data_IF_537677723118
#
_entry.id   IF_537677723118
#
_cell.length_a   1.000
_cell.length_b   1.000
_cell.length_c   1.000
_cell.angle_alpha   90.00
_cell.angle_beta   90.00
_cell.angle_gamma   90.00
#
_symmetry.space_group_name_H-M   'P 1'
#
loop_
_entity.id
_entity.type
_entity.pdbx_description
1 polymer ?
#
# COMPACT_ATOMS: atom_id res chain seq x y z
N UNK A 1 7.19 -22.48 1.29
CA UNK A 1 7.43 -21.04 1.36
C UNK A 1 6.44 -20.06 0.43
N UNK A 2 6.44 -20.64 -0.80
CA UNK A 2 5.60 -19.36 -1.37
C UNK A 2 4.07 -20.14 -1.09
N UNK A 3 3.81 -20.84 -1.28
CA UNK A 3 2.26 -20.83 -0.90
C UNK A 3 1.92 -20.50 0.40
N UNK A 4 2.68 -20.66 1.65
CA UNK A 4 2.25 -20.04 2.76
C UNK A 4 2.54 -18.19 2.60
N UNK A 5 3.08 -17.55 1.42
CA UNK A 5 3.28 -16.25 1.32
C UNK A 5 1.99 -15.92 0.73
N UNK A 6 1.51 -16.56 -0.12
CA UNK A 6 0.45 -16.37 -1.13
C UNK A 6 -0.57 -16.46 0.07
N UNK A 7 -1.27 -17.47 0.83
CA UNK A 7 -2.21 -17.78 1.58
C UNK A 7 -1.65 -16.14 2.60
N UNK A 8 -0.80 -16.04 2.85
CA UNK A 8 -0.85 -14.53 3.95
C UNK A 8 -1.38 -13.50 2.99
N UNK A 9 -1.04 -13.18 1.48
CA UNK A 9 -1.55 -12.11 0.91
C UNK A 9 -3.03 -11.73 0.51
N UNK A 10 -3.80 -12.80 0.44
CA UNK A 10 -5.37 -13.34 0.38
C UNK A 10 -5.88 -13.08 1.96
N UNK A 11 -5.08 -13.52 2.68
CA UNK A 11 -5.62 -13.12 4.57
C UNK A 11 -5.90 -11.98 4.61
N UNK A 12 -4.61 -11.35 4.22
CA UNK A 12 -3.95 -9.88 4.26
C UNK A 12 -4.93 -8.64 3.09
N UNK A 13 -5.61 -9.57 2.19
CA UNK A 13 -6.31 -9.12 1.39
C UNK A 13 -7.81 -8.99 1.93
N UNK A 14 -8.33 -9.88 3.00
CA UNK A 14 -9.52 -10.26 3.67
C UNK A 14 -9.85 -9.59 4.30
N UNK A 15 -8.49 -8.88 5.44
CA UNK A 15 -8.63 -8.08 6.20
C UNK A 15 -8.94 -6.70 5.93
N UNK A 16 -8.22 -6.59 5.14
CA UNK A 16 -8.51 -5.22 4.42
C UNK A 16 -9.99 -4.90 3.80
N UNK A 17 -10.90 -5.72 3.46
CA UNK A 17 -12.05 -5.83 2.78
C UNK A 17 -12.96 -5.73 4.42
N UNK A 18 -12.51 -6.18 5.17
CA UNK A 18 -13.30 -6.29 6.63
C UNK A 18 -13.28 -5.43 7.51
N UNK A 19 -12.23 -4.55 7.39
CA UNK A 19 -12.31 -3.16 7.78
C UNK A 19 -11.03 -3.37 9.13
N UNK A 20 -10.34 -4.74 9.49
CA UNK A 20 -9.22 -5.09 10.49
C UNK A 20 -7.78 -4.86 9.58
N UNK A 21 -7.31 -4.44 8.80
CA UNK A 21 -6.06 -3.13 8.35
C UNK A 21 -6.04 -2.71 7.57
N UNK A 22 -7.45 -2.21 7.11
CA UNK A 22 -7.82 -1.24 6.22
C UNK A 22 -9.03 -0.21 6.77
N UNK A 23 -9.05 1.18 6.55
CA UNK A 23 -10.39 1.75 6.68
C UNK A 23 -11.06 2.45 5.43
N UNK A 24 -9.96 1.66 4.76
CA UNK A 24 -10.45 2.85 3.37
C UNK A 24 -9.38 1.64 2.09
N UNK A 25 -10.52 1.53 1.04
CA UNK A 25 -10.44 0.52 -0.06
C UNK A 25 -10.49 1.50 -1.21
N UNK A 26 -9.96 1.86 -2.57
CA UNK A 26 -10.25 2.03 -3.48
C UNK A 26 -9.58 1.44 -4.67
N UNK A 27 -10.26 1.06 -5.58
CA UNK A 27 -10.23 -0.16 -6.35
C UNK A 27 -10.79 0.87 -7.96
N UNK A 28 -9.54 0.37 -8.81
CA UNK A 28 -9.70 0.44 -10.23
C UNK A 28 -10.36 -0.29 -11.42
N UNK A 29 -11.60 0.12 -12.09
CA UNK A 29 -12.26 -0.81 -12.44
C UNK A 29 -12.06 -0.34 -13.87
N UNK A 30 -12.17 -1.44 -14.74
CA UNK A 30 -11.97 -1.33 -16.46
C UNK A 30 -13.92 -1.18 -17.18
N UNK A 31 -13.81 -1.58 -18.22
CA UNK A 31 -14.87 -1.49 -18.79
C UNK A 31 -16.03 -2.89 -18.21
N UNK A 32 -17.06 -2.70 -18.04
CA UNK A 32 -17.79 -3.88 -17.48
C UNK A 32 -17.74 -3.93 -16.17
N UNK A 33 -16.79 -3.29 -15.34
CA UNK A 33 -17.03 -3.20 -13.95
C UNK A 33 -15.76 -4.46 -13.70
N UNK A 34 -14.78 -4.82 -14.65
CA UNK A 34 -13.81 -5.22 -14.68
C UNK A 34 -12.83 -4.71 -13.49
N UNK A 35 -12.61 -5.74 -12.12
CA UNK A 35 -11.31 -5.47 -11.35
C UNK A 35 -10.57 -5.30 -11.79
N UNK A 36 -9.25 -3.76 -12.15
CA UNK A 36 -7.85 -3.99 -12.12
C UNK A 36 -6.59 -4.54 -11.32
N UNK A 37 -7.31 -3.57 -10.16
CA UNK A 37 -6.55 -3.14 -9.14
C UNK A 37 -7.60 -2.95 -8.17
N UNK A 38 -6.57 -2.74 -6.54
CA UNK A 38 -6.76 -2.07 -5.44
C UNK A 38 -5.76 -1.32 -4.83
N UNK A 39 -6.26 -0.61 -4.03
CA UNK A 39 -5.56 0.34 -2.86
C UNK A 39 -6.12 0.43 -1.66
N UNK A 40 -5.78 -0.24 -0.42
CA UNK A 40 -6.10 -0.66 0.76
C UNK A 40 -5.26 0.24 1.82
N UNK A 41 -5.60 1.35 2.15
CA UNK A 41 -4.62 1.99 3.31
C UNK A 41 -5.47 1.96 4.83
N UNK A 42 -5.15 2.67 5.75
CA UNK A 42 -5.65 3.57 6.85
C UNK A 42 -5.20 4.83 7.56
N UNK A 43 -5.50 5.67 8.28
CA UNK A 43 -4.77 6.38 9.40
C UNK A 43 -4.03 5.40 9.95
N UNK A 44 -2.62 5.88 9.86
CA UNK A 44 -1.52 5.43 10.73
C UNK A 44 -1.88 6.44 12.32
N UNK A 45 -1.25 5.83 13.16
CA UNK A 45 -1.27 6.21 14.47
C UNK A 45 0.22 5.84 15.18
N UNK A 46 0.86 6.31 15.92
CA UNK A 46 -0.14 8.21 15.91
C UNK A 46 0.31 8.84 15.26
N UNK A 47 -0.66 10.13 14.59
CA UNK A 47 -0.13 11.14 14.39
C UNK A 47 0.90 11.89 13.95
N UNK A 48 1.25 12.43 12.47
CA UNK A 48 2.52 12.85 12.56
C UNK A 48 3.48 13.80 13.44
N UNK A 49 4.57 13.72 13.99
CA UNK A 49 5.04 14.09 14.65
C UNK A 49 5.79 16.12 14.17
N UNK A 50 5.22 15.99 12.58
CA UNK A 50 5.25 17.12 12.32
C UNK A 50 4.02 17.77 12.14
N UNK A 51 3.72 18.42 12.83
CA UNK A 51 2.21 19.35 13.34
C UNK A 51 1.11 18.89 12.88
N UNK A 52 1.08 17.36 13.83
CA UNK A 52 -0.32 16.91 14.17
C UNK A 52 -0.70 15.84 12.80
N UNK A 53 -0.24 16.23 11.87
CA UNK A 53 -1.02 16.07 10.10
C UNK A 53 -1.26 14.78 10.27
N UNK A 54 -2.18 13.87 9.82
CA UNK A 54 -2.89 12.53 9.56
C UNK A 54 -1.87 11.87 8.69
N UNK A 55 -1.40 10.99 8.81
CA UNK A 55 -0.83 9.55 7.87
C UNK A 55 -1.66 8.85 7.43
N UNK A 56 -2.02 8.68 6.06
CA UNK A 56 -2.47 7.59 5.61
C UNK A 56 -1.92 6.64 5.12
N UNK A 57 -2.10 5.60 4.94
CA UNK A 57 -0.90 4.07 4.67
C UNK A 57 -1.38 3.04 5.78
N UNK A 58 0.25 2.32 5.48
CA UNK A 58 0.22 0.98 6.29
C UNK A 58 -0.61 0.06 5.64
N UNK A 59 -1.14 -0.40 4.63
CA UNK A 59 -2.44 -1.08 4.11
C UNK A 59 -1.50 -2.05 2.82
N UNK A 60 -2.48 -2.43 1.69
CA UNK A 60 -2.12 -3.55 1.08
C UNK A 60 -2.50 -2.63 -0.57
N UNK A 61 -1.96 -2.77 -1.46
CA UNK A 61 -2.11 -2.72 -2.90
C UNK A 61 -1.43 -3.51 -3.74
N UNK A 62 -2.58 -3.99 -5.20
CA UNK A 62 -2.15 -4.71 -5.65
C UNK A 62 -2.98 -4.63 -7.38
N UNK A 63 -1.82 -4.24 -8.68
CA UNK A 63 -3.10 -4.70 -9.58
C UNK A 63 -2.77 -5.91 -10.71
N UNK A 64 -3.62 -6.06 -12.02
CA UNK A 64 -3.27 -7.03 -12.56
C UNK A 64 -2.33 -6.66 -13.19
N UNK A 65 -1.37 -7.84 -13.94
CA UNK A 65 0.30 -7.80 -14.58
C UNK A 65 -0.70 -6.98 -16.01
N UNK A 66 -1.44 -7.65 -16.42
CA UNK A 66 -2.20 -6.92 -17.71
C UNK A 66 -2.64 -5.83 -17.90
N UNK A 67 -2.59 -4.58 -16.73
CA UNK A 67 -3.44 -3.36 -16.51
C UNK A 67 -2.19 -2.40 -16.52
N UNK A 68 -1.19 -2.03 -17.49
CA UNK A 68 -0.53 -0.82 -17.25
C UNK A 68 -0.82 0.13 -16.66
N UNK A 69 -0.38 1.26 -15.99
CA UNK A 69 -1.00 2.31 -15.34
C UNK A 69 -1.96 2.24 -14.41
N UNK A 70 -2.68 1.01 -13.91
CA UNK A 70 -3.34 1.01 -12.96
C UNK A 70 -3.10 1.59 -11.66
N UNK A 71 -1.92 0.89 -11.23
CA UNK A 71 -1.22 1.26 -10.14
C UNK A 71 -0.97 2.68 -9.98
N UNK A 72 -0.29 3.49 -10.76
CA UNK A 72 -0.06 4.64 -10.57
C UNK A 72 -1.19 5.22 -10.70
N UNK A 73 -2.50 5.17 -11.15
CA UNK A 73 -3.74 5.77 -11.04
C UNK A 73 -4.69 5.27 -9.56
N UNK A 74 -4.31 4.41 -8.87
CA UNK A 74 -4.52 4.18 -7.86
C UNK A 74 -3.80 4.87 -6.51
N UNK A 75 -2.38 5.25 -6.85
CA UNK A 75 -1.54 5.92 -5.44
C UNK A 75 -2.07 7.32 -6.07
N UNK A 76 -2.08 7.64 -7.28
CA UNK A 76 -2.52 9.54 -7.49
C UNK A 76 -3.59 9.76 -6.59
N UNK A 77 -5.13 8.77 -6.57
CA UNK A 77 -5.73 8.75 -6.33
C UNK A 77 -6.07 8.81 -4.62
N UNK A 78 -5.34 7.60 -4.19
CA UNK A 78 -4.99 7.73 -2.56
C UNK A 78 -4.28 9.18 -2.00
N UNK A 79 -3.24 9.44 -2.74
CA UNK A 79 -2.77 10.36 -2.40
C UNK A 79 -3.76 11.70 -2.53
N UNK A 80 -4.66 12.24 -3.18
CA UNK A 80 -5.59 13.21 -3.84
C UNK A 80 -6.58 12.98 -2.34
N UNK A 81 -7.46 11.64 -2.04
CA UNK A 81 -7.99 11.59 -1.21
C UNK A 81 -7.12 11.62 0.57
N UNK A 82 -5.77 11.21 0.51
CA UNK A 82 -5.64 11.72 1.89
C UNK A 82 -5.28 13.25 1.94
N UNK A 83 -5.51 14.20 0.81
CA UNK A 83 -5.21 15.03 0.95
C UNK A 83 -6.43 15.91 1.34
N UNK A 84 -7.99 15.37 0.73
CA UNK A 84 -9.18 16.35 1.10
C UNK A 84 -9.20 15.98 2.43
N UNK A 85 -8.83 14.88 3.08
CA UNK A 85 -8.93 14.49 4.43
C UNK A 85 -7.73 14.88 5.14
N UNK A 86 -7.57 16.17 4.99
CA UNK A 86 -6.08 16.73 5.72
C UNK A 86 -5.03 15.78 6.45
N UNK A 87 -4.79 14.83 5.30
CA UNK A 87 -3.68 14.55 5.69
C UNK A 87 -2.70 14.24 4.51
N UNK A 88 -2.00 13.44 4.53
CA UNK A 88 -0.36 13.12 4.01
C UNK A 88 -0.31 11.97 3.58
N UNK A 89 -0.31 10.88 2.29
CA UNK A 89 -0.02 9.55 2.06
C UNK A 89 1.39 9.32 2.46
N UNK A 90 1.32 7.66 3.10
CA UNK A 90 3.36 7.21 3.04
C UNK A 90 3.02 5.82 2.69
N UNK A 91 3.92 5.68 1.72
CA UNK A 91 4.01 4.44 1.13
C UNK A 91 4.91 3.70 0.96
N UNK A 92 4.90 2.26 1.63
CA UNK A 92 5.88 1.62 1.63
C UNK A 92 6.23 0.37 0.52
N UNK A 93 7.14 -0.17 0.02
CA UNK A 93 7.70 -1.25 -0.82
C UNK A 93 8.92 -1.82 -0.27
N UNK A 94 9.02 -3.23 -0.68
CA UNK A 94 10.44 -3.88 -0.79
C UNK A 94 11.54 -2.38 -1.75
N UNK A 95 12.62 -2.39 -0.78
CA UNK A 95 13.65 -1.81 -1.05
C UNK A 95 14.58 -1.97 -2.34
N UNK A 96 14.12 -3.46 -3.20
CA UNK A 96 14.23 -3.81 -4.44
C UNK A 96 12.96 -3.70 -5.35
N UNK A 97 12.18 -3.36 -5.24
CA UNK A 97 10.79 -3.48 -6.09
C UNK A 97 11.10 -1.90 -6.74
N UNK A 98 11.89 -1.74 -7.50
CA UNK A 98 12.34 -0.78 -8.29
C UNK A 98 11.30 -0.13 -9.12
N UNK A 99 10.62 -1.03 -10.01
CA UNK A 99 8.96 -0.86 -10.64
C UNK A 99 8.38 0.37 -9.43
N UNK A 100 7.47 0.29 -8.79
CA UNK A 100 7.08 0.50 -7.32
C UNK A 100 7.54 1.86 -7.01
N UNK A 101 8.90 1.60 -6.84
CA UNK A 101 9.38 3.39 -6.76
C UNK A 101 9.20 4.06 -7.61
N UNK A 102 9.38 3.78 -8.61
CA UNK A 102 9.72 4.37 -9.86
C UNK A 102 8.29 5.53 -10.18
N UNK A 103 7.21 4.33 -9.25
CA UNK A 103 5.63 4.94 -9.44
C UNK A 103 5.77 6.00 -8.33
N UNK A 104 5.92 5.44 -7.14
CA UNK A 104 5.99 6.75 -6.29
C UNK A 104 6.62 7.75 -6.42
N UNK A 105 8.58 7.77 -7.02
CA UNK A 105 8.78 9.28 -8.13
C UNK A 105 7.77 9.88 -8.91
N UNK A 106 7.39 9.02 -9.50
CA UNK A 106 6.42 9.34 -10.73
C UNK A 106 4.97 10.38 -10.31
N UNK A 107 4.62 10.08 -9.21
CA UNK A 107 3.41 10.83 -8.54
C UNK A 107 3.81 11.98 -7.47
N UNK A 108 5.04 12.39 -7.53
CA UNK A 108 5.61 13.11 -6.44
C UNK A 108 5.91 12.74 -4.88
N UNK A 109 5.66 11.07 -4.86
CA UNK A 109 6.41 10.83 -3.67
C UNK A 109 7.61 11.46 -3.54
N UNK A 110 8.31 11.40 -2.21
CA UNK A 110 9.66 11.54 -1.74
C UNK A 110 9.80 10.53 -0.68
N UNK A 111 11.03 9.82 -0.50
CA UNK A 111 11.78 9.68 0.23
C UNK A 111 11.94 9.56 1.59
N UNK A 112 11.14 9.32 2.92
CA UNK A 112 11.04 9.30 4.06
C UNK A 112 12.45 8.70 5.30
N UNK A 113 12.25 7.57 4.61
CA UNK A 113 12.81 6.62 5.55
C UNK A 113 13.05 4.93 4.89
N UNK A 114 13.90 4.12 5.63
CA UNK A 114 14.24 2.74 5.09
C UNK A 114 13.99 1.93 6.48
N UNK A 115 13.27 0.80 6.39
CA UNK A 115 13.31 0.03 7.43
C UNK A 115 14.28 -1.69 6.90
N UNK A 116 14.80 -2.37 7.77
CA UNK A 116 15.11 -3.52 7.51
C UNK A 116 14.63 -4.33 8.24
N UNK A 117 14.25 -5.23 7.95
CA UNK A 117 14.17 -6.62 8.41
C UNK A 117 15.35 -7.49 8.73
N UNK A 118 15.65 -7.94 9.56
CA UNK A 118 16.45 -8.74 10.06
C UNK A 118 15.67 -10.13 10.74
N UNK A 119 16.37 -11.59 10.45
CA UNK A 119 15.62 -12.98 10.30
C UNK A 119 16.38 -13.65 10.86
N UNK A 120 16.41 -13.92 12.19
CA UNK A 120 17.39 -15.61 12.53
C UNK A 120 16.51 -16.42 12.58
N UNK A 121 17.81 -17.40 12.08
CA UNK A 121 17.12 -18.82 12.08
C UNK A 121 17.77 -19.35 13.43
N UNK A 122 17.59 -19.11 14.49
CA UNK A 122 17.81 -20.09 15.77
C UNK A 122 17.51 -21.47 15.39
N UNK A 123 18.47 -22.17 15.03
CA UNK A 123 18.50 -23.95 14.85
C UNK A 123 18.01 -24.66 16.13
N UNK A 124 17.24 -25.33 16.06
CA UNK A 124 16.95 -26.60 16.92
C UNK A 124 18.19 -26.98 17.23
N UNK A 125 19.18 -27.29 18.30
CA UNK A 125 19.65 -28.17 18.61
C UNK A 125 19.32 -29.45 19.26
#
# INVERSE_FOLDING_TARGET
LRERADALYVEWSRQCVSGGMADTVLVSEGPEGRLLGFLAFRRVEPVSTVAGVPVFGSGLGACRRDTPGAYAGLIRAGTVWAHEHGGVSECQTQNHNFPTIRIYEAVGARYARAEYTLHAWLGEE
#
